data_IF_033399810989
#
_entry.id   IF_033399810989
#
_cell.length_a   1.000
_cell.length_b   1.000
_cell.length_c   1.000
_cell.angle_alpha   90.00
_cell.angle_beta   90.00
_cell.angle_gamma   90.00
#
_symmetry.space_group_name_H-M   'P 1'
#
loop_
_entity.id
_entity.type
_entity.pdbx_description
1 polymer ?
#
# COMPACT_ATOMS: atom_id res chain seq x y z
N UNK A 1 1.75 -20.96 27.21
CA UNK A 1 1.01 -19.97 26.64
C UNK A 1 0.92 -19.94 24.92
N UNK A 2 0.95 -20.61 24.02
CA UNK A 2 1.74 -20.45 23.07
C UNK A 2 0.88 -21.14 21.33
N UNK A 3 -0.30 -20.75 21.50
CA UNK A 3 -1.33 -21.04 20.54
C UNK A 3 -1.91 -19.77 19.85
N UNK A 4 -1.68 -18.33 19.79
CA UNK A 4 -1.98 -17.44 19.21
C UNK A 4 -1.36 -17.01 17.73
N UNK A 5 -0.65 -17.10 17.46
CA UNK A 5 0.50 -17.02 16.65
C UNK A 5 -0.27 -17.22 14.83
N UNK A 6 -0.70 -18.71 14.86
CA UNK A 6 -0.69 -19.49 13.50
C UNK A 6 -2.05 -18.64 13.06
N UNK A 7 -3.21 -18.06 13.47
CA UNK A 7 -4.48 -18.39 12.66
C UNK A 7 -4.36 -16.77 11.80
N UNK A 8 -3.52 -15.54 12.41
CA UNK A 8 -3.23 -14.54 11.59
C UNK A 8 -2.52 -14.46 10.64
N UNK A 9 -1.36 -15.20 10.29
CA UNK A 9 -0.73 -15.92 9.10
C UNK A 9 -1.48 -16.55 8.18
N UNK A 10 -2.32 -17.13 8.40
CA UNK A 10 -3.67 -17.83 7.48
C UNK A 10 -4.41 -16.96 6.98
N UNK A 11 -4.49 -15.63 7.83
CA UNK A 11 -5.42 -14.55 6.99
C UNK A 11 -4.56 -13.71 6.45
N UNK A 12 -3.06 -13.82 6.03
CA UNK A 12 -2.79 -12.57 5.86
C UNK A 12 -2.70 -11.39 6.30
N UNK A 13 -2.76 -11.56 7.83
CA UNK A 13 -2.58 -10.35 8.74
C UNK A 13 -1.25 -10.20 8.79
N UNK A 14 -0.51 -8.98 8.39
CA UNK A 14 0.94 -9.22 8.80
C UNK A 14 1.40 -9.02 10.26
N UNK A 15 2.04 -9.79 10.58
CA UNK A 15 2.43 -9.75 12.40
C UNK A 15 4.14 -8.44 11.95
N UNK A 16 4.65 -7.91 11.67
CA UNK A 16 5.93 -7.12 11.05
C UNK A 16 5.54 -5.94 11.45
N UNK A 17 5.97 -5.53 12.35
CA UNK A 17 6.06 -4.07 13.19
C UNK A 17 7.05 -3.18 11.99
N UNK A 18 7.62 -3.86 10.97
CA UNK A 18 8.25 -3.05 10.06
C UNK A 18 8.25 -3.31 8.65
N UNK A 19 8.52 -2.11 7.38
CA UNK A 19 8.13 -1.93 6.68
C UNK A 19 9.30 -3.23 5.50
N UNK A 20 8.52 -4.12 4.85
CA UNK A 20 9.12 -4.58 3.67
C UNK A 20 9.87 -4.10 2.72
N UNK A 21 9.78 -2.81 2.84
CA UNK A 21 10.91 -1.82 1.24
C UNK A 21 11.52 -1.32 2.03
N UNK A 22 11.67 -0.94 3.87
CA UNK A 22 12.78 0.19 4.21
C UNK A 22 12.67 0.05 5.48
N UNK A 23 12.53 -1.38 6.41
CA UNK A 23 12.91 -1.70 7.51
C UNK A 23 12.27 -0.57 8.39
N UNK A 24 11.65 0.23 8.30
CA UNK A 24 11.34 1.59 9.53
C UNK A 24 9.82 1.09 10.02
N UNK A 25 9.48 1.21 11.15
CA UNK A 25 8.12 0.93 12.00
C UNK A 25 6.86 1.06 11.12
N UNK A 26 6.29 0.11 10.89
CA UNK A 26 5.10 -0.03 9.76
C UNK A 26 3.80 0.71 10.21
N UNK A 27 3.03 1.58 9.81
CA UNK A 27 1.30 2.22 9.52
C UNK A 27 1.30 1.66 8.36
N UNK A 28 -0.24 1.51 8.29
CA UNK A 28 -0.68 2.25 7.02
C UNK A 28 -0.40 3.24 6.47
N UNK A 29 -0.19 4.20 7.42
CA UNK A 29 -0.06 5.90 6.76
C UNK A 29 1.67 5.57 5.99
N UNK A 30 2.39 5.19 6.97
CA UNK A 30 3.60 4.56 6.31
C UNK A 30 3.63 3.71 4.71
N UNK A 31 2.78 3.06 5.35
CA UNK A 31 3.27 2.03 3.52
C UNK A 31 2.56 2.76 2.32
N UNK A 32 1.13 3.88 2.71
CA UNK A 32 0.63 4.16 1.41
C UNK A 32 1.11 5.06 1.00
N UNK A 33 1.37 6.45 2.40
CA UNK A 33 2.35 7.75 1.98
C UNK A 33 3.73 7.96 2.47
N UNK A 34 4.50 7.40 3.33
CA UNK A 34 5.39 7.51 3.63
C UNK A 34 6.71 7.07 3.36
N UNK A 35 6.62 5.86 3.00
CA UNK A 35 7.77 4.86 2.57
C UNK A 35 8.11 5.44 1.44
N UNK A 36 9.81 6.04 1.60
CA UNK A 36 10.47 6.11 1.04
C UNK A 36 10.12 5.46 -0.84
N UNK A 37 10.45 3.90 -0.30
CA UNK A 37 10.35 3.41 -1.34
C UNK A 37 9.27 3.01 -2.26
N UNK A 38 7.65 3.62 -1.92
CA UNK A 38 7.04 3.61 -2.59
C UNK A 38 6.52 5.52 -2.92
N UNK A 39 7.17 6.38 -2.15
CA UNK A 39 7.15 7.85 -2.68
C UNK A 39 7.52 7.83 -4.24
N UNK A 40 8.07 7.02 -4.99
CA UNK A 40 8.86 6.65 -6.35
C UNK A 40 7.29 6.96 -7.14
N UNK A 41 7.10 5.70 -6.72
CA UNK A 41 5.16 5.56 -7.57
C UNK A 41 4.68 6.80 -7.45
N UNK A 42 4.75 7.55 -6.82
CA UNK A 42 3.80 8.38 -6.68
C UNK A 42 4.57 9.79 -7.94
N UNK A 43 5.78 9.66 -7.70
CA UNK A 43 6.52 10.70 -8.47
C UNK A 43 6.31 10.86 -10.31
N UNK A 44 6.57 8.58 -10.31
CA UNK A 44 6.25 8.39 -11.77
C UNK A 44 5.11 8.42 -12.21
N UNK A 45 3.89 8.59 -11.03
CA UNK A 45 2.28 8.41 -11.19
C UNK A 45 1.76 9.86 -11.83
N UNK A 46 2.92 11.10 -11.49
CA UNK A 46 2.69 12.91 -11.52
C UNK A 46 1.49 12.98 -10.56
N UNK A 47 1.09 11.77 -9.42
CA UNK A 47 0.21 12.49 -8.35
C UNK A 47 0.74 12.91 -7.24
N UNK A 48 2.13 13.02 -6.90
CA UNK A 48 2.83 13.38 -5.33
C UNK A 48 2.03 14.51 -5.24
N UNK A 49 2.56 15.40 -5.91
CA UNK A 49 1.41 16.79 -5.53
C UNK A 49 0.51 16.90 -4.97
N UNK A 50 -0.74 16.13 -5.31
CA UNK A 50 -2.06 15.75 -4.92
C UNK A 50 -1.92 15.32 -3.71
N UNK A 51 -1.39 13.93 -3.65
CA UNK A 51 -1.36 13.33 -2.66
C UNK A 51 -0.62 14.25 -1.30
N UNK A 52 0.43 14.77 -1.33
CA UNK A 52 1.25 15.54 -0.41
C UNK A 52 0.18 16.20 0.02
N UNK A 53 -1.27 16.88 -0.58
CA UNK A 53 -2.01 18.15 -0.25
C UNK A 53 -2.76 17.66 0.58
N UNK A 54 -3.35 16.16 0.36
CA UNK A 54 -4.47 15.50 0.76
C UNK A 54 -3.99 14.49 2.33
N UNK A 55 -2.53 14.29 2.41
CA UNK A 55 -2.14 13.50 3.21
C UNK A 55 -2.87 13.96 4.54
N UNK A 56 -3.55 13.07 5.57
CA UNK A 56 -4.11 13.31 6.79
C UNK A 56 -3.57 12.39 7.89
N UNK A 57 -4.30 12.60 8.99
CA UNK A 57 -3.96 12.03 10.67
C UNK A 57 -3.93 10.57 9.70
N UNK A 58 -4.71 10.12 9.29
CA UNK A 58 -5.12 8.78 8.92
C UNK A 58 -5.54 8.03 7.48
N UNK A 59 -5.79 7.12 6.76
CA UNK A 59 -5.83 6.78 5.57
C UNK A 59 -6.81 6.71 5.05
N UNK A 60 -8.00 6.72 6.11
CA UNK A 60 -9.21 7.42 5.84
C UNK A 60 -9.72 8.51 5.57
N UNK A 61 -8.82 9.93 6.37
CA UNK A 61 -9.04 11.08 5.92
C UNK A 61 -8.11 11.68 4.72
N UNK A 62 -6.79 10.59 4.58
CA UNK A 62 -6.38 11.05 3.46
C UNK A 62 -7.18 10.91 2.15
N UNK A 63 -7.50 9.76 2.09
CA UNK A 63 -9.13 9.20 0.82
C UNK A 63 -9.85 9.88 0.77
N UNK A 64 -10.37 10.47 2.00
CA UNK A 64 -11.51 11.65 1.82
C UNK A 64 -11.20 13.28 1.26
N UNK A 65 -10.12 13.29 1.60
CA UNK A 65 -9.27 14.69 1.76
C UNK A 65 -8.88 14.60 -0.08
N UNK A 66 -8.71 13.30 -0.68
CA UNK A 66 -7.92 13.34 -1.98
C UNK A 66 -9.30 13.19 -2.98
N UNK A 67 -10.51 12.25 -2.31
CA UNK A 67 -11.74 12.48 -3.01
C UNK A 67 -11.80 14.10 -3.60
N UNK A 68 -12.04 14.65 -2.23
CA UNK A 68 -12.71 16.04 -2.19
C UNK A 68 -11.84 16.96 -2.99
N UNK A 69 -10.34 16.80 -3.39
CA UNK A 69 -9.34 17.48 -4.19
C UNK A 69 -9.12 17.13 -5.28
N UNK A 70 -9.30 16.28 -5.81
CA UNK A 70 -9.16 15.71 -7.08
C UNK A 70 -9.99 15.87 -8.14
N UNK A 71 -9.73 15.75 -9.14
CA UNK A 71 -10.61 14.93 -10.43
C UNK A 71 -11.39 13.34 -10.40
N UNK A 72 -12.58 12.82 -10.98
CA UNK A 72 -12.47 11.65 -11.04
C UNK A 72 -11.63 10.72 -11.10
N UNK A 73 -10.57 11.15 -12.34
CA UNK A 73 -10.00 9.97 -12.99
C UNK A 73 -8.84 10.26 -12.02
N UNK A 74 -8.23 11.01 -11.72
CA UNK A 74 -7.10 11.35 -10.47
C UNK A 74 -7.83 10.45 -9.35
N UNK A 75 -8.62 11.03 -8.73
CA UNK A 75 -9.38 9.60 -7.23
C UNK A 75 -8.91 8.39 -7.95
N UNK A 76 -9.44 7.95 -9.58
CA UNK A 76 -9.42 6.25 -9.64
C UNK A 76 -8.16 6.47 -10.13
N UNK A 77 -7.09 6.84 -10.24
CA UNK A 77 -5.54 6.62 -10.90
C UNK A 77 -5.33 6.50 -9.29
N UNK A 78 -5.39 7.17 -8.00
CA UNK A 78 -4.93 7.06 -6.75
C UNK A 78 -5.68 5.65 -6.01
N UNK A 79 -6.58 5.49 -6.49
CA UNK A 79 -7.40 4.29 -5.55
C UNK A 79 -6.36 2.90 -6.37
N UNK A 80 -6.08 2.76 -7.47
CA UNK A 80 -5.31 2.11 -8.48
C UNK A 80 -4.29 1.91 -7.79
N UNK A 81 -3.17 2.98 -7.34
CA UNK A 81 -2.37 2.84 -7.04
C UNK A 81 -2.01 2.51 -5.24
N UNK A 82 -2.64 2.69 -4.65
CA UNK A 82 -3.02 2.33 -3.03
C UNK A 82 -3.10 0.78 -3.39
N UNK A 83 -3.77 0.45 -4.27
CA UNK A 83 -4.49 -1.48 -4.56
C UNK A 83 -3.09 -1.82 -5.24
N UNK A 84 -2.42 -1.63 -5.89
CA UNK A 84 -0.59 -1.97 -6.19
C UNK A 84 -0.25 -2.11 -5.25
N UNK A 85 0.31 -0.87 -4.22
CA UNK A 85 1.26 -0.72 -3.61
C UNK A 85 0.36 -1.74 -2.49
N UNK A 86 -0.67 -1.93 -2.13
CA UNK A 86 -1.24 -2.65 -0.91
C UNK A 86 -1.41 -4.57 -1.57
N UNK A 87 -1.20 -4.77 -2.49
CA UNK A 87 -0.86 -5.82 -3.46
C UNK A 87 0.58 -6.52 -3.47
N UNK A 88 1.48 -5.86 -3.54
CA UNK A 88 3.41 -6.21 -3.65
C UNK A 88 3.36 -5.92 -2.06
N UNK A 89 2.93 -5.09 -1.45
CA UNK A 89 2.98 -5.47 0.25
C UNK A 89 2.61 -7.12 0.47
N UNK A 90 1.98 -7.13 -0.07
CA UNK A 90 1.19 -8.75 0.77
C UNK A 90 2.19 -9.81 -0.39
N UNK A 91 2.01 -9.52 -1.45
CA UNK A 91 2.84 -10.48 -2.50
C UNK A 91 4.55 -10.71 -1.53
N UNK A 92 5.06 -9.28 -1.04
CA UNK A 92 6.48 -9.58 -0.06
C UNK A 92 6.34 -10.71 1.16
N UNK A 93 5.50 -10.03 1.57
CA UNK A 93 4.98 -10.77 2.92
C UNK A 93 4.69 -12.26 2.95
N UNK A 94 3.59 -12.60 2.27
CA UNK A 94 3.19 -13.97 2.62
C UNK A 94 4.18 -14.37 1.40
N UNK A 95 4.90 -14.07 0.56
CA UNK A 95 5.96 -14.91 -0.77
C UNK A 95 5.20 -15.43 -1.40
N UNK A 96 4.27 -14.30 -2.25
CA UNK A 96 3.46 -14.53 -2.81
C UNK A 96 4.14 -15.49 -4.20
N UNK A 97 3.39 -17.05 -4.86
CA UNK A 97 3.11 -17.51 -5.63
C UNK A 97 3.26 -16.08 -6.99
N UNK A 98 4.33 -16.60 -8.05
CA UNK A 98 4.34 -15.86 -9.29
C UNK A 98 2.90 -16.25 -9.72
N UNK A 99 2.39 -14.66 -10.13
CA UNK A 99 0.98 -15.90 -11.93
C UNK A 99 2.27 -16.16 -12.53
N UNK A 100 2.32 -17.33 -12.55
CA UNK A 100 2.53 -18.66 -14.33
C UNK A 100 1.35 -17.52 -14.81
N UNK A 101 1.68 -16.92 -15.76
CA UNK A 101 1.13 -16.23 -17.01
C UNK A 101 1.10 -17.43 -17.74
N UNK A 102 0.18 -18.43 -17.13
CA UNK A 102 -0.09 -19.31 -18.75
C UNK A 102 0.18 -18.71 -19.68
N UNK A 103 1.34 -18.24 -20.35
CA UNK A 103 1.26 -18.13 -21.95
C UNK A 103 1.15 -19.35 -22.31
N UNK A 104 0.49 -20.01 -23.26
CA UNK A 104 0.52 -21.48 -24.23
C UNK A 104 1.25 -20.88 -25.20
N UNK A 105 2.67 -21.51 -25.51
CA UNK A 105 3.08 -21.79 -26.52
C UNK A 105 2.46 -23.27 -26.97
#
# INVERSE_FOLDING_TARGET
MAETCNCLARRKISMTSVCPWCDLEQSNMHVFFHCPSNKQLWWVAWLWVVVRQGVGASVEDTVLNLFHRTSREEFMLVGNLLWVIWGERKRILHGGKERVEGRSL
#
